data_IF_422258750051
#
_entry.id   IF_422258750051
#
_cell.length_a   1.000
_cell.length_b   1.000
_cell.length_c   1.000
_cell.angle_alpha   90.00
_cell.angle_beta   90.00
_cell.angle_gamma   90.00
#
_symmetry.space_group_name_H-M   'P 1'
#
loop_
_entity.id
_entity.type
_entity.pdbx_description
1 polymer ?
#
# COMPACT_ATOMS: atom_id res chain seq x y z
N UNK A 1 1.25 -28.68 6.74
CA UNK A 1 2.31 -28.91 7.71
C UNK A 1 2.77 -27.85 8.92
N UNK A 2 2.12 -28.60 10.14
CA UNK A 2 2.08 -28.12 10.98
C UNK A 2 3.71 -27.68 11.64
N UNK A 3 3.81 -26.91 11.54
CA UNK A 3 5.36 -25.61 11.78
C UNK A 3 4.98 -25.77 13.41
N UNK A 4 5.83 -26.93 13.87
CA UNK A 4 6.12 -27.12 15.57
C UNK A 4 7.61 -26.21 15.84
N UNK A 5 6.90 -25.04 15.68
CA UNK A 5 7.37 -23.50 16.55
C UNK A 5 7.88 -23.99 18.26
N UNK A 6 9.39 -24.51 18.50
CA UNK A 6 9.15 -24.63 20.07
C UNK A 6 8.98 -23.29 20.95
N UNK A 7 8.29 -23.39 22.11
CA UNK A 7 7.84 -22.51 22.73
C UNK A 7 8.55 -21.20 22.93
N UNK A 8 10.10 -21.67 23.20
CA UNK A 8 11.49 -20.18 23.04
C UNK A 8 11.69 -19.76 22.03
N UNK A 9 11.45 -20.45 20.97
CA UNK A 9 11.42 -19.89 19.23
C UNK A 9 10.35 -18.88 18.97
N UNK A 10 9.40 -18.94 19.48
CA UNK A 10 8.21 -17.97 19.07
C UNK A 10 8.35 -16.92 20.42
N UNK A 11 8.83 -17.19 21.52
CA UNK A 11 9.55 -16.01 22.67
C UNK A 11 10.38 -15.23 21.96
N UNK A 12 11.68 -15.82 21.58
CA UNK A 12 12.75 -15.13 20.47
C UNK A 12 11.87 -14.02 19.39
N UNK A 13 11.05 -14.73 18.63
CA UNK A 13 10.38 -14.13 17.49
C UNK A 13 9.44 -12.76 17.67
N UNK A 14 8.66 -13.01 19.14
CA UNK A 14 8.20 -12.02 19.68
C UNK A 14 8.95 -10.46 20.35
N UNK A 15 9.73 -11.26 21.00
CA UNK A 15 10.97 -10.38 21.86
C UNK A 15 12.11 -9.35 20.41
N UNK A 16 12.46 -10.21 19.34
CA UNK A 16 12.81 -9.64 18.49
C UNK A 16 12.32 -8.60 17.36
N UNK A 17 10.75 -9.07 17.18
CA UNK A 17 9.84 -8.35 16.41
C UNK A 17 9.80 -7.27 17.05
N UNK A 18 8.77 -7.15 17.96
CA UNK A 18 9.35 -5.98 19.43
C UNK A 18 10.44 -4.98 19.56
N UNK A 19 11.41 -5.54 19.82
CA UNK A 19 12.80 -4.73 19.91
C UNK A 19 12.58 -4.18 18.56
N UNK A 20 12.85 -4.67 18.00
CA UNK A 20 13.08 -4.35 16.16
C UNK A 20 11.54 -3.05 15.72
N UNK A 21 10.83 -3.34 16.32
CA UNK A 21 9.65 -2.19 15.94
C UNK A 21 9.77 -0.94 16.77
N UNK A 22 10.41 -1.48 18.41
CA UNK A 22 10.75 -0.19 19.25
C UNK A 22 12.04 0.55 18.93
N UNK A 23 13.14 0.03 18.31
CA UNK A 23 14.59 -0.01 17.42
C UNK A 23 13.57 1.06 16.40
N UNK A 24 13.09 1.06 15.25
CA UNK A 24 12.96 1.81 14.09
C UNK A 24 11.95 3.05 15.12
N UNK A 25 11.27 2.62 16.02
CA UNK A 25 10.40 3.97 16.27
C UNK A 25 11.13 5.02 16.89
N UNK A 26 12.22 4.04 17.87
CA UNK A 26 13.04 5.18 18.84
C UNK A 26 13.84 5.21 18.09
N UNK A 27 14.22 5.20 16.87
CA UNK A 27 15.33 5.68 15.96
C UNK A 27 15.00 6.64 15.02
N UNK A 28 13.19 7.37 15.01
CA UNK A 28 12.84 8.40 14.25
C UNK A 28 12.15 9.71 15.73
N UNK A 29 12.36 8.63 16.69
CA UNK A 29 12.16 9.87 17.90
C UNK A 29 13.64 10.46 18.02
N UNK A 30 14.38 9.74 18.22
CA UNK A 30 15.96 10.18 19.25
C UNK A 30 16.85 10.86 17.76
N UNK A 31 16.14 10.64 16.47
CA UNK A 31 16.30 11.37 15.34
C UNK A 31 16.11 12.95 15.35
N UNK A 32 14.75 13.14 15.50
CA UNK A 32 13.64 13.98 15.57
C UNK A 32 14.33 14.66 16.74
N UNK A 33 14.55 13.97 18.15
CA UNK A 33 15.19 15.18 18.92
C UNK A 33 16.55 15.18 18.61
N UNK A 34 17.28 15.05 17.80
CA UNK A 34 17.83 15.84 17.69
C UNK A 34 18.52 16.83 16.11
N UNK A 35 16.99 16.43 15.86
CA UNK A 35 17.22 17.76 14.41
C UNK A 35 15.96 18.45 15.22
N UNK A 36 16.38 19.77 15.81
CA UNK A 36 15.63 20.69 17.15
C UNK A 36 14.30 21.41 15.81
N UNK A 37 14.34 21.11 14.75
CA UNK A 37 13.17 21.51 14.33
C UNK A 37 13.39 20.58 12.61
N UNK A 38 12.09 19.40 12.43
CA UNK A 38 12.53 18.85 11.34
C UNK A 38 11.90 20.45 10.42
N UNK A 39 12.91 20.25 9.33
CA UNK A 39 12.79 21.32 8.02
C UNK A 39 11.55 20.69 7.41
N UNK A 40 10.69 21.86 7.06
CA UNK A 40 9.41 22.37 6.01
C UNK A 40 9.34 21.48 5.44
N UNK A 41 10.42 21.27 5.02
CA UNK A 41 10.48 20.34 3.29
C UNK A 41 10.08 18.74 3.73
N UNK A 42 10.71 18.24 4.91
CA UNK A 42 10.73 16.98 5.74
C UNK A 42 8.93 16.49 6.05
N UNK A 43 8.46 17.40 6.56
CA UNK A 43 7.27 17.55 7.06
C UNK A 43 6.55 17.63 5.86
N UNK A 44 6.71 18.25 4.94
CA UNK A 44 6.38 18.77 3.66
C UNK A 44 5.90 17.08 3.00
N UNK A 45 7.17 16.24 2.93
CA UNK A 45 6.72 15.15 2.29
C UNK A 45 6.49 14.11 3.37
N UNK A 46 6.27 14.32 4.16
CA UNK A 46 6.42 13.02 5.26
C UNK A 46 3.59 13.20 5.13
N UNK A 47 3.66 14.38 5.11
CA UNK A 47 2.56 14.31 4.51
C UNK A 47 2.21 13.81 3.46
N UNK A 48 2.50 13.21 2.90
CA UNK A 48 2.43 12.30 1.37
C UNK A 48 2.57 10.89 1.94
N UNK A 49 3.06 10.39 2.32
CA UNK A 49 3.43 9.25 2.83
C UNK A 49 2.30 8.18 3.28
N UNK A 50 1.31 8.80 3.81
CA UNK A 50 -0.26 8.12 3.61
C UNK A 50 -0.89 7.75 2.36
N UNK A 51 -0.70 8.66 1.46
CA UNK A 51 -1.10 8.51 0.51
C UNK A 51 -0.58 8.19 -0.61
N UNK A 52 0.87 8.02 -0.30
CA UNK A 52 1.95 7.15 -1.40
C UNK A 52 2.08 5.60 -0.75
N UNK A 53 1.83 5.24 0.45
CA UNK A 53 1.57 4.01 1.19
C UNK A 53 0.00 3.41 0.10
N UNK A 54 -0.95 4.16 0.17
CA UNK A 54 -2.09 3.26 -0.10
C UNK A 54 -1.91 2.93 -1.38
N UNK A 55 -1.39 4.44 -2.62
CA UNK A 55 -0.91 3.81 -3.85
C UNK A 55 -0.06 2.56 -4.08
N UNK A 56 1.04 2.75 -3.37
CA UNK A 56 2.03 1.23 -3.26
C UNK A 56 1.12 0.16 -3.21
N UNK A 57 0.49 0.18 -2.18
CA UNK A 57 -0.77 -0.95 -2.15
C UNK A 57 -1.80 -1.89 -3.17
N UNK A 58 -2.27 -0.48 -3.58
CA UNK A 58 -2.85 -0.76 -4.64
C UNK A 58 -2.40 -1.00 -6.36
N UNK A 59 -1.26 0.02 -6.36
CA UNK A 59 -0.76 -0.61 -8.16
C UNK A 59 -0.65 -2.02 -7.95
N UNK A 60 -0.01 -2.54 -7.30
CA UNK A 60 0.67 -4.28 -7.67
C UNK A 60 -0.65 -4.97 -8.30
N UNK A 61 -2.14 -4.99 -7.59
CA UNK A 61 -3.54 -5.20 -7.76
C UNK A 61 -3.97 -4.28 -9.17
N UNK A 62 -3.21 -3.04 -9.33
CA UNK A 62 -4.13 -2.99 -10.92
C UNK A 62 -3.16 -2.72 -12.12
N UNK A 63 -2.02 -3.07 -11.63
CA UNK A 63 -0.65 -3.47 -12.85
C UNK A 63 -0.49 -5.19 -13.18
N UNK A 64 -1.26 -5.84 -12.20
CA UNK A 64 -1.32 -7.37 -12.03
C UNK A 64 0.21 -8.03 -12.31
N UNK A 65 1.09 -7.47 -10.57
CA UNK A 65 1.49 -8.25 -10.12
C UNK A 65 1.14 -9.32 -9.39
N UNK A 66 -0.12 -9.83 -9.86
CA UNK A 66 -0.43 -10.83 -9.02
C UNK A 66 0.76 -11.99 -8.89
N UNK A 67 1.45 -12.06 -7.85
CA UNK A 67 1.94 -13.02 -7.11
C UNK A 67 1.94 -14.29 -7.14
N UNK A 68 1.15 -15.31 -8.53
CA UNK A 68 0.38 -16.14 -8.54
C UNK A 68 2.12 -16.95 -8.96
N UNK A 69 1.91 -18.46 -8.68
CA UNK A 69 3.15 -18.48 -8.69
C UNK A 69 3.53 -19.26 -10.13
N UNK A 70 2.30 -19.46 -10.99
CA UNK A 70 1.98 -19.27 -12.13
C UNK A 70 2.49 -18.62 -13.10
N UNK A 71 3.76 -19.01 -14.15
CA UNK A 71 4.40 -18.12 -15.13
C UNK A 71 3.19 -17.54 -16.15
N UNK A 72 2.40 -16.40 -15.98
CA UNK A 72 1.78 -15.77 -16.49
C UNK A 72 1.35 -14.52 -16.58
N UNK A 73 2.16 -13.74 -17.20
CA UNK A 73 1.58 -12.17 -17.26
C UNK A 73 0.22 -12.14 -17.43
N UNK A 74 -0.71 -12.54 -16.62
CA UNK A 74 -2.02 -11.92 -17.52
C UNK A 74 -2.48 -10.81 -17.33
N UNK A 75 -1.79 -10.27 -18.33
CA UNK A 75 -2.26 -8.33 -18.72
C UNK A 75 -4.09 -8.50 -18.36
N UNK A 76 -4.65 -8.14 -17.67
CA UNK A 76 -5.97 -7.93 -17.22
C UNK A 76 -6.03 -6.09 -18.02
N UNK A 77 -6.38 -6.68 -19.29
CA UNK A 77 -6.53 -4.93 -19.48
C UNK A 77 -7.65 -4.15 -19.42
N UNK A 78 -8.76 -4.94 -18.68
CA UNK A 78 -9.71 -4.19 -18.04
C UNK A 78 -9.62 -3.74 -16.36
N UNK A 79 -8.65 -3.79 -15.98
CA UNK A 79 -8.35 -3.76 -14.36
C UNK A 79 -7.40 -2.22 -14.39
N UNK A 80 -6.18 -2.59 -15.27
CA UNK A 80 -5.46 -1.48 -15.81
C UNK A 80 -6.44 -0.04 -16.52
N UNK A 81 -6.76 -0.59 -17.19
CA UNK A 81 -8.32 0.38 -17.84
C UNK A 81 -9.24 1.34 -16.47
N UNK A 82 -10.01 0.37 -15.92
CA UNK A 82 -10.77 0.78 -14.65
C UNK A 82 -9.82 1.60 -14.11
N UNK A 83 -8.40 1.14 -13.80
CA UNK A 83 -7.89 2.11 -12.72
C UNK A 83 -7.94 3.17 -13.33
N UNK A 84 -7.50 3.88 -14.75
CA UNK A 84 -7.25 4.85 -14.98
C UNK A 84 -8.41 5.36 -14.90
N UNK A 85 -9.80 5.08 -15.64
CA UNK A 85 -10.91 6.35 -15.89
C UNK A 85 -10.95 6.43 -13.89
N UNK A 86 -11.34 5.60 -12.88
CA UNK A 86 -10.60 6.08 -11.54
C UNK A 86 -10.14 6.91 -11.39
N UNK A 87 -8.81 7.17 -11.52
CA UNK A 87 -7.12 7.61 -11.49
C UNK A 87 -7.90 9.32 -12.24
N UNK A 88 -8.27 9.69 -13.22
CA UNK A 88 -9.12 10.47 -13.98
C UNK A 88 -10.10 11.23 -12.99
N UNK A 89 -11.24 10.14 -12.57
CA UNK A 89 -12.65 11.04 -12.07
C UNK A 89 -12.03 11.19 -10.40
N UNK A 90 -11.13 10.51 -10.00
CA UNK A 90 -10.60 11.06 -8.69
C UNK A 90 -9.74 12.48 -9.07
N UNK A 91 -9.23 12.55 -9.79
CA UNK A 91 -8.44 13.67 -10.07
C UNK A 91 -9.64 14.93 -10.30
N UNK A 92 -10.54 14.80 -11.41
CA UNK A 92 -11.45 16.10 -11.72
C UNK A 92 -12.77 15.87 -10.57
N UNK A 93 -12.87 15.30 -9.60
CA UNK A 93 -13.89 15.04 -8.65
C UNK A 93 -13.63 15.62 -7.36
N UNK A 94 -12.40 15.52 -6.84
CA UNK A 94 -11.99 15.14 -5.28
C UNK A 94 -12.63 14.34 -4.45
N UNK A 95 -13.88 13.58 -4.80
CA UNK A 95 -14.53 13.08 -4.00
C UNK A 95 -14.02 11.90 -4.06
N UNK A 96 -13.73 11.24 -2.84
CA UNK A 96 -13.33 9.53 -2.59
C UNK A 96 -14.92 8.70 -2.68
N UNK A 97 -15.87 8.96 -2.58
CA UNK A 97 -17.52 8.61 -2.86
C UNK A 97 -17.33 8.29 -4.40
N UNK A 98 -17.32 9.58 -5.08
CA UNK A 98 -17.65 9.55 -6.83
C UNK A 98 -16.26 8.76 -7.66
N UNK A 99 -15.35 9.29 -7.00
CA UNK A 99 -14.14 7.70 -7.41
C UNK A 99 -14.44 6.28 -7.34
N UNK A 100 -14.60 5.82 -5.94
CA UNK A 100 -15.07 4.18 -5.94
C UNK A 100 -16.51 4.09 -6.40
N UNK A 101 -17.28 5.20 -6.72
CA UNK A 101 -18.80 4.56 -7.47
C UNK A 101 -18.83 4.59 -8.38
N UNK A 102 -17.45 5.42 -9.51
CA UNK A 102 -17.15 5.28 -10.74
C UNK A 102 -16.44 4.41 -11.50
N UNK A 103 -15.20 4.11 -10.54
CA UNK A 103 -14.34 2.49 -10.67
C UNK A 103 -14.80 1.71 -10.48
N UNK A 104 -15.79 0.94 -9.78
CA UNK A 104 -16.89 0.02 -9.78
C UNK A 104 -17.56 0.03 -10.49
N UNK A 105 -18.09 0.73 -11.04
CA UNK A 105 -19.22 0.79 -12.29
C UNK A 105 -18.28 0.69 -13.52
N UNK A 106 -16.97 1.25 -13.45
CA UNK A 106 -15.90 0.88 -15.26
C UNK A 106 -15.30 -0.58 -14.95
N UNK A 107 -15.14 -0.94 -14.12
CA UNK A 107 -14.84 -2.25 -13.64
C UNK A 107 -16.03 -3.07 -14.03
N UNK A 108 -16.73 -2.82 -13.35
CA UNK A 108 -18.64 -4.02 -13.61
C UNK A 108 -18.42 -3.70 -15.62
N UNK A 109 -18.91 -2.86 -15.75
CA UNK A 109 -18.58 -2.11 -17.58
C UNK A 109 -17.43 -3.06 -18.35
N UNK A 110 -16.55 -2.95 -17.85
CA UNK A 110 -15.47 -4.02 -18.84
C UNK A 110 -15.33 -5.26 -18.40
N UNK A 111 -15.95 -5.51 -17.31
CA UNK A 111 -15.76 -7.06 -16.57
C UNK A 111 -17.30 -7.66 -17.59
N UNK A 112 -18.05 -6.89 -18.15
CA UNK A 112 -19.85 -7.72 -18.81
C UNK A 112 -18.87 -7.62 -19.96
N UNK A 113 -18.25 -6.91 -20.69
CA UNK A 113 -17.91 -6.85 -21.61
C UNK A 113 -17.09 -7.53 -23.06
N UNK A 114 -15.54 -7.92 -21.56
CA UNK A 114 -14.92 -8.80 -21.63
C UNK A 114 -14.93 -10.02 -21.56
#
# INVERSE_FOLDING_TARGET
>A
MTTSYGTGAIWLAIVGAGVGTFAIRLSFILLLGRLDEAPPTVEGILRFVPAAVLAALVAPSLVALSAEPSLGLSYAPEKVGAGAIAAVVAWRTENVLATIGVGMAALWTLQVVF
#
